data_IF_786734181847
#
_entry.id   IF_786734181847
#
_cell.length_a   1.000
_cell.length_b   1.000
_cell.length_c   1.000
_cell.angle_alpha   90.00
_cell.angle_beta   90.00
_cell.angle_gamma   90.00
#
_symmetry.space_group_name_H-M   'P 1'
#
loop_
_entity.id
_entity.type
_entity.pdbx_description
1 polymer ?
#
# COMPACT_ATOMS: atom_id res chain seq x y z
N UNK A 1 -4.01 -17.34 11.51
CA UNK A 1 -4.81 -16.41 12.07
C UNK A 1 -6.13 -16.70 11.22
N UNK A 2 -6.53 -17.94 10.91
CA UNK A 2 -7.66 -18.07 9.97
C UNK A 2 -9.31 -17.20 10.33
N UNK A 3 -9.47 -16.65 8.85
CA UNK A 3 -10.51 -16.02 9.47
C UNK A 3 -10.90 -14.93 10.52
N UNK A 4 -9.68 -14.28 10.70
CA UNK A 4 -9.74 -12.71 11.57
C UNK A 4 -9.64 -11.94 10.79
N UNK A 5 -10.99 -11.27 10.41
CA UNK A 5 -11.65 -9.85 9.87
C UNK A 5 -9.95 -8.88 10.69
N UNK A 6 -10.17 -9.05 12.10
CA UNK A 6 -9.72 -7.92 12.63
C UNK A 6 -8.30 -7.78 12.87
N UNK A 7 -7.45 -9.16 12.36
CA UNK A 7 -6.34 -9.57 12.23
C UNK A 7 -5.67 -8.39 11.25
N UNK A 8 -6.49 -8.87 9.58
CA UNK A 8 -6.45 -8.18 8.82
C UNK A 8 -6.35 -6.62 8.37
N UNK A 9 -7.69 -6.25 9.09
CA UNK A 9 -7.86 -4.85 9.22
C UNK A 9 -6.83 -3.75 10.18
N UNK A 10 -6.28 -4.81 10.97
CA UNK A 10 -4.73 -4.12 11.78
C UNK A 10 -3.39 -4.06 10.84
N UNK A 11 -3.47 -5.13 10.59
CA UNK A 11 -2.22 -5.25 9.18
C UNK A 11 -2.33 -4.40 8.19
N UNK A 12 -3.66 -3.90 7.32
CA UNK A 12 -3.83 -3.02 6.32
C UNK A 12 -3.53 -1.76 7.07
N UNK A 13 -4.15 -1.24 8.59
CA UNK A 13 -4.31 -0.21 9.05
C UNK A 13 -3.15 0.14 9.40
N UNK A 14 -1.98 -0.65 9.73
CA UNK A 14 -0.83 -0.23 10.33
C UNK A 14 -0.14 -0.09 9.28
N UNK A 15 0.30 -1.41 8.04
CA UNK A 15 1.22 -1.17 7.46
C UNK A 15 1.14 0.57 6.24
N UNK A 16 -0.52 0.55 5.94
CA UNK A 16 -0.55 2.18 5.40
C UNK A 16 -0.24 3.07 5.91
N UNK A 17 -0.28 3.35 7.36
CA UNK A 17 0.16 4.03 8.31
C UNK A 17 1.46 4.66 8.22
N UNK A 18 2.17 3.32 8.18
CA UNK A 18 3.52 3.49 8.32
C UNK A 18 3.96 3.96 6.79
N UNK A 19 3.58 3.77 5.82
CA UNK A 19 3.91 4.46 4.68
C UNK A 19 3.37 5.58 4.17
N UNK A 20 2.40 6.02 4.90
CA UNK A 20 1.93 7.56 5.12
C UNK A 20 2.85 8.25 6.12
N UNK A 21 3.01 7.62 7.58
CA UNK A 21 4.38 8.92 7.97
C UNK A 21 5.61 8.55 7.22
N UNK A 22 6.08 7.55 6.94
CA UNK A 22 7.12 7.45 5.69
C UNK A 22 7.21 8.88 4.59
N UNK A 23 6.12 8.24 4.05
CA UNK A 23 5.93 9.43 3.01
C UNK A 23 5.93 11.12 3.17
N UNK A 24 5.17 11.25 4.38
CA UNK A 24 4.72 12.64 4.52
C UNK A 24 5.96 13.28 5.63
N UNK A 25 5.98 12.31 6.31
CA UNK A 25 7.08 13.11 7.45
C UNK A 25 8.66 12.71 7.11
N UNK A 26 9.11 11.40 6.84
CA UNK A 26 10.35 10.58 6.95
C UNK A 26 11.08 11.18 5.31
N UNK A 27 10.22 10.76 4.56
CA UNK A 27 11.17 11.23 3.23
C UNK A 27 11.48 12.95 2.83
N UNK A 28 10.69 14.15 3.60
CA UNK A 28 10.38 15.25 3.12
C UNK A 28 11.58 15.61 4.40
N UNK A 29 11.21 15.67 5.56
CA UNK A 29 12.72 15.34 6.53
C UNK A 29 14.27 14.95 5.86
N UNK A 30 14.18 14.11 5.24
CA UNK A 30 15.85 13.57 4.77
C UNK A 30 16.05 14.73 3.90
N UNK A 31 14.85 14.85 3.04
CA UNK A 31 15.49 15.20 1.62
C UNK A 31 15.53 16.55 1.75
N UNK A 32 14.97 17.32 2.97
CA UNK A 32 15.32 18.85 3.29
C UNK A 32 16.40 18.59 4.45
N UNK A 33 17.20 17.77 4.53
CA UNK A 33 18.38 17.57 5.62
C UNK A 33 19.76 17.35 4.68
N UNK A 34 19.31 16.75 3.79
CA UNK A 34 20.54 16.35 2.89
C UNK A 34 20.87 17.03 1.26
N UNK A 35 19.77 17.66 0.71
CA UNK A 35 19.28 18.43 -0.24
C UNK A 35 18.93 19.84 -0.31
N UNK A 36 20.00 20.58 0.04
CA UNK A 36 19.42 22.34 0.65
C UNK A 36 18.95 23.06 -0.37
N UNK A 37 19.90 22.90 -1.77
CA UNK A 37 19.66 23.31 -2.85
C UNK A 37 18.12 22.82 -3.38
N UNK A 38 17.26 24.05 -4.08
CA UNK A 38 15.63 23.93 -4.24
C UNK A 38 16.08 23.04 -5.45
N UNK A 39 16.70 23.30 -6.27
CA UNK A 39 16.29 22.10 -7.62
C UNK A 39 16.72 20.62 -7.36
N UNK A 40 17.59 20.35 -6.53
CA UNK A 40 17.75 19.00 -6.37
C UNK A 40 16.74 18.31 -5.32
N UNK A 41 16.31 18.91 -4.43
CA UNK A 41 14.95 19.38 -3.11
C UNK A 41 14.11 18.44 -4.31
N UNK A 42 14.02 19.23 -5.42
CA UNK A 42 12.16 19.00 -5.93
C UNK A 42 12.55 17.96 -6.97
N UNK A 43 13.66 17.39 -7.58
CA UNK A 43 14.07 15.86 -8.36
C UNK A 43 13.82 14.93 -7.27
N UNK A 44 14.24 14.88 -6.22
CA UNK A 44 13.99 13.92 -5.49
C UNK A 44 12.59 13.79 -5.12
N UNK A 45 12.19 14.87 -4.55
CA UNK A 45 10.79 14.84 -4.71
C UNK A 45 9.75 14.05 -5.17
N UNK A 46 10.28 14.32 -6.36
CA UNK A 46 9.34 13.81 -7.75
C UNK A 46 9.71 12.13 -7.41
N UNK A 47 11.52 12.07 -8.01
CA UNK A 47 11.47 10.24 -7.52
C UNK A 47 11.11 9.91 -6.55
N UNK A 48 10.90 10.50 -5.12
CA UNK A 48 10.09 9.91 -3.80
C UNK A 48 8.99 9.33 -4.59
N UNK A 49 7.72 10.20 -4.85
CA UNK A 49 6.88 10.26 -5.32
C UNK A 49 6.22 8.54 -6.12
N UNK A 50 7.06 8.69 -6.70
CA UNK A 50 7.15 7.71 -8.12
C UNK A 50 7.69 6.16 -7.22
N UNK A 51 8.78 6.34 -6.21
CA UNK A 51 9.06 5.05 -5.77
C UNK A 51 7.91 4.35 -4.46
N UNK A 52 7.41 5.80 -4.08
CA UNK A 52 6.24 5.48 -3.30
C UNK A 52 5.36 4.91 -3.92
N UNK A 53 4.66 5.52 -5.06
CA UNK A 53 3.58 5.31 -5.92
C UNK A 53 3.69 3.35 -5.96
N UNK A 54 4.89 3.13 -6.71
CA UNK A 54 5.44 1.78 -6.54
C UNK A 54 5.11 0.78 -5.73
N UNK A 55 5.93 1.41 -4.87
CA UNK A 55 5.58 0.51 -3.48
C UNK A 55 4.76 -0.01 -2.89
N UNK A 56 3.37 1.15 -3.18
CA UNK A 56 1.86 0.75 -2.95
C UNK A 56 1.25 0.31 -3.55
N UNK A 57 2.21 0.05 -4.67
CA UNK A 57 1.29 -0.56 -5.56
C UNK A 57 1.18 -2.28 -5.07
N UNK A 58 2.45 -2.83 -5.15
CA UNK A 58 3.41 -3.77 -4.47
C UNK A 58 2.27 -4.32 -3.67
N UNK A 59 2.84 -3.24 -2.34
CA UNK A 59 1.74 -2.80 -0.90
C UNK A 59 0.18 -3.58 -1.40
N UNK A 60 -0.27 -2.97 -2.17
CA UNK A 60 -2.16 -3.47 -2.32
C UNK A 60 -2.08 -4.83 -3.00
N UNK A 61 -1.54 -5.03 -3.93
CA UNK A 61 -1.43 -6.17 -4.19
C UNK A 61 -1.11 -7.33 -3.34
N UNK A 62 0.10 -7.16 -2.77
CA UNK A 62 0.29 -8.42 -1.32
C UNK A 62 -0.68 -7.92 -0.22
N UNK A 63 -1.28 -7.18 0.35
CA UNK A 63 -2.38 -6.77 0.98
C UNK A 63 -4.05 -8.13 0.45
N UNK A 64 -3.93 -8.10 -0.32
CA UNK A 64 -4.67 -8.85 -1.69
C UNK A 64 -4.34 -10.21 -1.32
N UNK A 65 -3.62 -10.57 -1.51
CA UNK A 65 -3.27 -11.59 -1.71
C UNK A 65 -2.64 -12.47 -0.57
N UNK A 66 -2.41 -11.84 0.95
CA UNK A 66 -2.45 -11.80 1.91
C UNK A 66 -4.06 -12.58 2.77
N UNK A 67 -4.95 -11.37 2.01
CA UNK A 67 -5.98 -11.96 2.38
C UNK A 67 -7.05 -13.31 2.21
N UNK A 68 -6.48 -13.88 0.67
CA UNK A 68 -6.90 -14.75 0.48
C UNK A 68 -6.39 -16.17 1.34
N UNK A 69 -4.80 -15.74 1.13
CA UNK A 69 -3.90 -16.92 1.28
C UNK A 69 -3.84 -17.35 2.84
N UNK A 70 -3.32 -16.44 3.54
CA UNK A 70 -2.89 -15.95 5.41
C UNK A 70 -4.22 -16.04 6.32
N UNK A 71 -5.59 -15.30 5.60
CA UNK A 71 -6.54 -14.93 6.73
C UNK A 71 -7.98 -15.50 6.13
N UNK A 72 -7.37 -16.18 4.53
CA UNK A 72 -8.70 -16.81 3.88
C UNK A 72 -10.10 -16.38 3.86
N UNK A 73 -10.12 -14.70 3.78
CA UNK A 73 -11.29 -14.65 3.69
C UNK A 73 -11.79 -14.56 2.29
N UNK A 74 -13.16 -14.58 2.31
CA UNK A 74 -14.20 -14.72 1.10
C UNK A 74 -14.03 -13.36 0.28
N UNK A 75 -14.27 -13.59 -0.74
CA UNK A 75 -14.46 -11.67 -1.35
C UNK A 75 -15.25 -10.78 -0.53
N UNK A 76 -16.41 -10.90 -0.50
CA UNK A 76 -17.32 -10.28 0.05
C UNK A 76 -16.51 -9.85 1.58
N UNK A 77 -15.74 -10.69 2.46
CA UNK A 77 -15.38 -10.04 3.80
C UNK A 77 -14.34 -9.44 3.46
N UNK A 78 -13.59 -9.69 2.33
CA UNK A 78 -12.21 -8.74 2.02
C UNK A 78 -12.92 -7.86 1.70
N UNK A 79 -13.71 -7.20 0.89
CA UNK A 79 -14.43 -5.99 0.11
C UNK A 79 -15.26 -5.03 1.70
N UNK A 80 -15.25 -5.88 2.31
CA UNK A 80 -15.52 -5.44 3.54
C UNK A 80 -14.68 -4.90 4.32
N UNK A 81 -14.14 -5.72 4.56
CA UNK A 81 -12.34 -5.06 5.25
C UNK A 81 -11.87 -3.92 5.05
N UNK A 82 -11.79 -3.98 3.67
CA UNK A 82 -10.92 -3.00 2.48
C UNK A 82 -12.09 -1.49 2.89
N UNK A 83 -13.42 -1.46 2.53
CA UNK A 83 -13.92 -0.70 3.00
C UNK A 83 -14.38 0.07 3.74
N UNK A 84 -13.98 -0.79 5.10
CA UNK A 84 -14.17 -0.46 6.67
C UNK A 84 -12.93 0.62 6.74
N UNK A 85 -11.87 0.23 6.18
CA UNK A 85 -10.67 1.33 6.16
C UNK A 85 -10.44 2.32 5.70
N UNK A 86 -11.12 2.07 4.12
CA UNK A 86 -10.52 3.09 3.34
C UNK A 86 -12.18 4.45 3.37
N UNK A 87 -13.09 4.00 3.54
CA UNK A 87 -14.41 4.53 3.25
C UNK A 87 -14.47 5.53 4.70
N UNK A 88 -14.36 5.43 5.41
CA UNK A 88 -14.15 6.56 6.28
C UNK A 88 -13.55 7.93 6.04
N UNK A 89 -11.96 7.25 5.86
CA UNK A 89 -10.88 8.05 5.42
C UNK A 89 -11.38 8.82 4.35
N UNK A 90 -12.21 8.24 3.22
CA UNK A 90 -12.60 8.97 2.17
C UNK A 90 -13.70 9.90 2.20
N UNK A 91 -14.98 9.21 2.85
CA UNK A 91 -15.69 10.50 3.42
C UNK A 91 -15.32 11.68 4.71
N UNK A 92 -14.50 11.70 5.32
CA UNK A 92 -13.82 12.49 6.13
C UNK A 92 -12.82 13.50 5.25
N UNK A 93 -12.11 13.05 4.45
CA UNK A 93 -11.27 13.47 3.44
C UNK A 93 -12.40 14.31 2.30
N UNK A 94 -12.84 13.61 1.74
CA UNK A 94 -14.23 13.98 1.27
C UNK A 94 -14.98 15.34 0.67
N UNK A 95 -15.68 15.44 2.40
CA UNK A 95 -16.88 16.48 2.70
C UNK A 95 -15.77 17.58 3.11
N UNK A 96 -16.36 18.82 2.67
CA UNK A 96 -16.34 19.93 3.03
C UNK A 96 -16.91 19.87 4.33
N UNK A 97 -16.73 19.65 5.21
CA UNK A 97 -17.30 19.64 6.95
C UNK A 97 -16.17 21.00 7.27
N UNK A 98 -17.10 21.98 6.64
CA UNK A 98 -16.11 23.23 7.51
C UNK A 98 -17.01 24.16 8.89
N UNK A 99 -18.02 23.10 9.12
CA UNK A 99 -18.75 22.99 10.53
C UNK A 99 -18.10 22.82 11.71
N UNK A 100 -17.08 22.28 11.70
CA UNK A 100 -16.45 21.80 13.05
C UNK A 100 -14.67 21.78 12.86
N UNK A 101 -14.42 23.14 13.60
CA UNK A 101 -13.38 23.61 14.03
C UNK A 101 -12.46 22.30 14.56
N UNK A 102 -12.60 22.06 15.44
CA UNK A 102 -11.49 20.71 16.32
C UNK A 102 -11.65 19.40 15.21
N UNK A 103 -12.02 19.06 13.97
CA UNK A 103 -11.84 18.28 13.01
C UNK A 103 -10.50 18.41 11.74
N UNK A 104 -9.66 19.21 12.25
CA UNK A 104 -8.98 19.67 10.79
C UNK A 104 -7.82 18.81 11.02
N UNK A 105 -7.18 17.96 11.72
CA UNK A 105 -6.03 16.99 11.80
C UNK A 105 -6.75 15.88 11.16
N UNK A 106 -7.99 15.62 11.47
CA UNK A 106 -8.72 14.25 10.97
C UNK A 106 -9.12 14.31 9.73
N UNK A 107 -9.57 15.64 9.09
CA UNK A 107 -9.57 16.09 7.79
C UNK A 107 -8.05 15.83 6.86
N UNK A 108 -7.02 16.86 7.54
CA UNK A 108 -5.54 17.01 6.75
C UNK A 108 -5.58 15.14 6.83
N UNK A 109 -5.57 14.13 7.70
CA UNK A 109 -5.19 12.97 7.86
C UNK A 109 -5.77 12.31 6.68
N UNK A 110 -7.10 12.40 6.36
CA UNK A 110 -8.14 12.23 5.45
C UNK A 110 -7.56 12.45 3.90
N UNK A 111 -7.46 13.78 3.45
CA UNK A 111 -6.48 14.25 2.93
C UNK A 111 -5.09 13.85 2.26
N UNK A 112 -4.27 13.50 3.16
CA UNK A 112 -2.69 12.66 3.00
C UNK A 112 -2.94 10.75 2.81
N UNK A 113 -4.35 10.30 3.12
CA UNK A 113 -4.76 9.34 3.13
C UNK A 113 -5.18 8.61 1.47
N UNK A 114 -5.62 9.43 1.16
CA UNK A 114 -6.48 9.72 -0.33
C UNK A 114 -5.15 10.33 -1.54
N UNK A 115 -4.43 10.76 -0.74
CA UNK A 115 -2.94 11.18 -1.60
C UNK A 115 -2.23 9.87 -1.63
N UNK A 116 -2.73 9.15 -0.91
CA UNK A 116 -1.28 7.62 -0.91
C UNK A 116 -1.00 7.29 -2.40
N UNK A 117 -2.46 7.04 -2.86
CA UNK A 117 -2.05 6.23 -4.57
C UNK A 117 -1.86 7.60 -5.46
N UNK A 118 -2.88 8.53 -4.97
CA UNK A 118 -3.37 10.18 -5.85
C UNK A 118 -2.23 10.60 -6.00
N UNK A 119 -0.86 10.72 -5.45
CA UNK A 119 0.36 11.49 -6.01
C UNK A 119 1.20 10.60 -6.90
N UNK A 120 1.01 9.79 -7.27
CA UNK A 120 1.36 8.57 -7.89
C UNK A 120 1.03 8.78 -9.44
N UNK A 121 -0.82 8.68 -9.42
CA UNK A 121 -1.50 9.05 -10.58
C UNK A 121 -0.82 10.45 -11.14
N UNK A 122 -0.87 11.61 -9.93
CA UNK A 122 -0.80 12.67 -10.75
C UNK A 122 0.44 12.95 -11.35
N UNK A 123 2.05 12.14 -11.28
CA UNK A 123 3.04 12.54 -12.13
C UNK A 123 2.42 12.19 -13.63
N UNK A 124 1.76 11.14 -14.27
CA UNK A 124 1.04 10.75 -15.56
C UNK A 124 -0.05 11.64 -16.01
N UNK A 125 -0.27 12.28 -15.33
CA UNK A 125 -1.54 13.05 -15.88
C UNK A 125 -1.34 14.66 -14.98
N UNK A 126 -1.00 15.39 -14.66
CA UNK A 126 -0.70 16.85 -14.40
C UNK A 126 -2.25 17.33 -13.88
N UNK A 127 -3.10 17.27 -15.31
CA UNK A 127 -4.52 17.98 -15.23
C UNK A 127 -5.46 17.30 -15.01
N UNK A 128 -5.62 16.04 -14.28
CA UNK A 128 -5.86 15.54 -13.24
C UNK A 128 -6.28 15.98 -11.67
N UNK A 129 -7.44 16.81 -11.73
CA UNK A 129 -7.69 17.65 -10.32
C UNK A 129 -8.53 17.65 -9.78
N UNK A 130 -9.82 17.09 -10.31
CA UNK A 130 -11.21 17.07 -9.44
C UNK A 130 -11.74 15.64 -9.27
N UNK A 131 -11.23 14.68 -9.85
CA UNK A 131 -11.70 12.92 -9.35
C UNK A 131 -10.27 11.72 -9.06
N UNK A 132 -9.29 12.64 -8.49
CA UNK A 132 -8.26 11.43 -7.86
C UNK A 132 -8.56 10.62 -6.39
N UNK A 133 -9.46 11.26 -5.76
CA UNK A 133 -10.31 10.58 -4.99
C UNK A 133 -10.53 9.42 -5.00
N UNK A 134 -11.68 9.31 -5.82
CA UNK A 134 -12.52 8.02 -6.39
C UNK A 134 -11.60 6.88 -7.40
N UNK A 135 -10.75 8.09 -8.43
CA UNK A 135 -9.81 7.24 -9.21
C UNK A 135 -8.68 6.27 -8.16
N UNK A 136 -8.18 6.91 -7.36
CA UNK A 136 -7.78 6.41 -6.53
C UNK A 136 -7.95 5.20 -5.36
N UNK A 137 -8.95 5.56 -5.36
CA UNK A 137 -9.88 4.77 -4.40
C UNK A 137 -9.76 3.47 -5.53
N UNK A 138 -10.89 3.15 -7.19
CA UNK A 138 -11.08 2.39 -7.57
C UNK A 138 -9.23 2.03 -8.04
N UNK A 139 -8.34 2.54 -8.30
CA UNK A 139 -6.85 1.81 -8.62
C UNK A 139 -6.45 0.65 -7.52
N UNK A 140 -6.77 1.60 -5.96
CA UNK A 140 -6.59 0.87 -4.84
C UNK A 140 -6.90 -0.76 -4.82
N UNK A 141 -8.29 -0.29 -5.09
CA UNK A 141 -9.46 -1.77 -4.82
C UNK A 141 -8.97 -2.91 -6.00
N UNK A 142 -8.74 -2.26 -7.50
CA UNK A 142 -8.28 -2.99 -8.75
C UNK A 142 -7.26 -3.47 -7.97
N UNK A 143 -6.18 -3.26 -7.63
CA UNK A 143 -4.74 -3.87 -7.15
C UNK A 143 -5.07 -4.83 -6.74
N UNK A 144 -5.71 -4.57 -5.24
CA UNK A 144 -6.17 -5.09 -3.67
C UNK A 144 -7.19 -6.32 -4.56
N UNK A 145 -7.64 -6.31 -5.51
CA UNK A 145 -8.69 -7.62 -6.22
C UNK A 145 -7.67 -8.19 -6.84
N UNK A 146 -6.89 -7.44 -7.85
CA UNK A 146 -5.31 -8.71 -8.76
C UNK A 146 -5.07 -9.34 -7.64
N UNK A 147 -4.26 -9.17 -6.69
CA UNK A 147 -3.41 -9.27 -5.39
C UNK A 147 -4.23 -10.36 -4.73
N UNK A 148 -5.61 -10.94 -4.66
CA UNK A 148 -5.92 -11.32 -4.49
C UNK A 148 -6.03 -12.99 -5.23
N UNK A 149 -5.75 -12.95 -6.49
CA UNK A 149 -5.38 -13.86 -7.34
C UNK A 149 -3.53 -14.34 -7.78
N UNK A 150 -3.23 -13.14 -7.03
CA UNK A 150 -1.83 -14.17 -6.54
C UNK A 150 -2.02 -15.10 -5.80
N UNK A 151 -1.09 -16.16 -6.48
CA UNK A 151 -0.64 -17.15 -5.37
C UNK A 151 1.04 -17.42 -5.57
N UNK A 152 1.55 -16.99 -4.27
CA UNK A 152 2.33 -17.14 -3.95
C UNK A 152 2.91 -19.19 -4.25
N UNK A 153 3.37 -19.89 -5.08
CA UNK A 153 3.37 -21.20 -4.77
C UNK A 153 4.65 -21.37 -4.43
N UNK A 154 4.79 -22.09 -3.64
CA UNK A 154 6.42 -22.16 -2.57
C UNK A 154 6.77 -23.57 -3.05
N UNK A 155 5.96 -24.11 -4.09
CA UNK A 155 6.59 -25.21 -4.56
C UNK A 155 7.66 -25.51 -5.81
N UNK A 156 8.26 -24.19 -5.93
CA UNK A 156 9.60 -24.74 -6.43
C UNK A 156 11.03 -24.31 -5.54
N UNK A 157 10.96 -24.34 -4.28
CA UNK A 157 11.44 -24.07 -3.63
C UNK A 157 12.27 -25.48 -2.96
N UNK A 158 11.11 -26.44 -2.59
CA UNK A 158 11.23 -27.53 -2.13
C UNK A 158 11.49 -28.68 -3.04
N UNK A 159 11.59 -28.55 -4.49
CA UNK A 159 12.24 -29.44 -5.64
C UNK A 159 13.90 -28.89 -6.08
N UNK A 160 14.33 -27.69 -5.61
CA UNK A 160 15.41 -27.49 -5.58
C UNK A 160 16.37 -27.88 -4.61
N UNK A 161 15.53 -27.89 -3.08
CA UNK A 161 16.19 -28.58 -1.88
C UNK A 161 16.28 -29.87 -1.79
N UNK A 162 15.16 -30.43 -2.26
CA UNK A 162 15.18 -31.99 -2.62
C UNK A 162 16.68 -32.76 -3.46
N UNK A 163 16.84 -31.75 -4.56
CA UNK A 163 17.63 -32.40 -5.46
C UNK A 163 19.32 -31.79 -5.09
N UNK A 164 19.61 -30.46 -4.61
CA UNK A 164 20.81 -30.25 -3.76
C UNK A 164 21.20 -31.24 -2.73
N UNK A 165 19.86 -31.71 -1.95
CA UNK A 165 19.93 -32.67 -1.09
C UNK A 165 20.03 -33.50 -1.39
N UNK A 166 20.04 -34.37 -2.25
CA UNK A 166 19.95 -35.53 -2.92
C UNK A 166 21.48 -35.61 -3.45
N UNK A 167 22.24 -34.48 -4.22
CA UNK A 167 23.36 -34.63 -4.57
C UNK A 167 24.59 -34.62 -4.10
N UNK A 168 24.64 -34.14 -2.91
CA UNK A 168 25.24 -33.63 -1.50
C UNK A 168 25.04 -35.11 -0.82
N UNK A 169 24.48 -35.74 -0.23
CA UNK A 169 23.87 -37.85 -0.26
C UNK A 169 24.72 -38.29 -1.54
N UNK A 170 25.22 -38.00 -2.33
CA UNK A 170 25.74 -38.64 -3.42
C UNK A 170 26.91 -39.14 -3.22
N UNK A 171 27.54 -37.95 -3.23
CA UNK A 171 28.98 -37.35 -3.11
C UNK A 171 29.76 -37.84 -1.70
N UNK A 172 29.36 -38.12 -0.55
CA UNK A 172 29.17 -38.77 0.59
C UNK A 172 30.10 -39.79 0.47
N UNK A 173 29.66 -40.84 -0.49
CA UNK A 173 29.92 -42.65 -0.93
C UNK A 173 31.09 -42.98 -1.08
N UNK A 174 31.52 -42.06 -2.06
CA UNK A 174 33.12 -42.49 -3.14
C UNK A 174 33.94 -41.62 -1.56
#
# INVERSE_FOLDING_TARGET
>A
MKGSRRGLSVEIGFVLAMVLILKEWVFPYFIWRFFPTGDMAAKMGEWMVIIVGVILCVIYLGLGSTSRQIYQLSLTQALQVFALIHLPLWLIGGLPLTLMKPLTWIQEAGKAWSRLIGDGLRLFDPSLSIDLMFLSAWVALCLFLCGRNLRVSEEASGRIDNQVGKRSAMNKRD
#
